data_IF_322373815516
#
_entry.id   IF_322373815516
#
_cell.length_a   1.000
_cell.length_b   1.000
_cell.length_c   1.000
_cell.angle_alpha   90.00
_cell.angle_beta   90.00
_cell.angle_gamma   90.00
#
_symmetry.space_group_name_H-M   'P 1'
#
loop_
_entity.id
_entity.type
_entity.pdbx_description
1 polymer ?
#
# COMPACT_ATOMS: atom_id res chain seq x y z
N UNK A 1 -29.78 111.60 19.46
CA UNK A 1 -29.01 110.90 19.70
C UNK A 1 -28.78 109.32 19.76
N UNK A 2 -29.42 109.34 20.77
CA UNK A 2 -29.96 108.24 22.04
C UNK A 2 -30.18 107.14 21.20
N UNK A 3 -31.40 107.48 21.13
CA UNK A 3 -32.35 106.89 20.41
C UNK A 3 -32.06 105.75 18.70
N UNK A 4 -31.19 106.80 18.25
CA UNK A 4 -30.49 106.04 16.76
C UNK A 4 -29.61 104.95 17.15
N UNK A 5 -28.71 105.57 17.66
CA UNK A 5 -27.61 104.69 18.68
C UNK A 5 -28.06 102.99 19.05
N UNK A 6 -29.26 103.49 19.62
CA UNK A 6 -29.50 102.20 20.24
C UNK A 6 -30.46 101.07 19.01
N UNK A 7 -30.68 101.68 18.29
CA UNK A 7 -31.39 101.12 17.05
C UNK A 7 -30.36 100.64 15.84
N UNK A 8 -29.32 101.24 16.04
CA UNK A 8 -28.36 101.21 15.28
C UNK A 8 -27.49 99.91 15.95
N UNK A 9 -27.48 99.96 17.35
CA UNK A 9 -26.62 98.75 18.00
C UNK A 9 -27.79 97.12 17.96
N UNK A 10 -28.97 97.81 18.50
CA UNK A 10 -29.43 96.21 18.04
C UNK A 10 -30.06 95.63 16.76
N UNK A 11 -29.75 96.05 15.57
CA UNK A 11 -29.38 95.66 14.40
C UNK A 11 -28.31 95.03 14.33
N UNK A 12 -27.48 95.54 14.60
CA UNK A 12 -25.92 95.16 14.63
C UNK A 12 -25.80 93.55 15.48
N UNK A 13 -26.30 93.73 16.49
CA UNK A 13 -26.50 92.16 17.29
C UNK A 13 -27.34 91.66 16.68
N UNK A 14 -28.64 91.83 16.13
CA UNK A 14 -29.55 90.91 15.04
C UNK A 14 -28.71 90.00 14.09
N UNK A 15 -28.08 91.24 13.24
CA UNK A 15 -27.11 90.77 12.30
C UNK A 15 -25.96 89.63 12.49
N UNK A 16 -25.19 90.35 13.89
CA UNK A 16 -24.13 89.41 14.04
C UNK A 16 -25.23 87.72 14.65
N UNK A 17 -26.00 87.91 15.68
CA UNK A 17 -27.32 87.02 15.37
C UNK A 17 -26.97 85.68 14.32
N UNK A 18 -27.92 86.38 13.42
CA UNK A 18 -28.18 85.84 12.07
C UNK A 18 -26.86 85.14 11.69
N UNK A 19 -25.50 86.10 11.04
CA UNK A 19 -24.24 85.08 10.87
C UNK A 19 -24.03 84.55 11.72
N UNK A 20 -23.81 84.02 13.05
CA UNK A 20 -23.55 83.21 13.78
C UNK A 20 -24.43 81.58 13.69
N UNK A 21 -25.90 82.53 13.51
CA UNK A 21 -26.68 80.82 13.37
C UNK A 21 -26.48 80.63 12.13
N UNK A 22 -26.03 81.38 11.01
CA UNK A 22 -25.83 80.68 9.43
C UNK A 22 -24.72 79.78 9.78
N UNK A 23 -23.70 80.20 10.21
CA UNK A 23 -22.35 79.73 10.26
C UNK A 23 -22.45 78.37 11.01
N UNK A 24 -22.76 78.22 12.56
CA UNK A 24 -23.70 76.96 12.80
C UNK A 24 -24.34 76.21 11.98
N UNK A 25 -25.64 76.76 11.20
CA UNK A 25 -26.32 75.59 10.68
C UNK A 25 -25.13 75.26 9.25
N UNK A 26 -24.38 76.06 8.91
CA UNK A 26 -23.58 75.48 7.71
C UNK A 26 -22.25 74.58 8.46
N UNK A 27 -21.84 74.70 9.98
CA UNK A 27 -20.78 73.72 10.19
C UNK A 27 -21.44 72.54 10.44
N UNK A 28 -22.81 72.48 10.85
CA UNK A 28 -23.60 71.63 10.52
C UNK A 28 -23.83 70.69 9.85
N UNK A 29 -24.06 71.62 8.93
CA UNK A 29 -24.19 70.49 7.25
C UNK A 29 -23.21 69.83 7.04
N UNK A 30 -22.26 70.88 7.49
CA UNK A 30 -20.60 70.29 6.99
C UNK A 30 -20.16 68.72 7.30
N UNK A 31 -20.48 68.71 8.91
CA UNK A 31 -19.81 67.93 9.59
C UNK A 31 -21.09 66.29 9.50
N UNK A 32 -22.21 66.49 8.94
CA UNK A 32 -23.46 65.92 8.39
C UNK A 32 -22.48 64.94 7.03
N UNK A 33 -22.71 66.36 5.88
CA UNK A 33 -21.67 65.61 4.67
C UNK A 33 -20.15 64.66 4.86
N UNK A 34 -19.77 65.18 6.03
CA UNK A 34 -18.44 64.56 5.89
C UNK A 34 -18.63 62.65 6.67
N UNK A 35 -19.28 62.91 7.46
CA UNK A 35 -20.22 61.81 8.07
C UNK A 35 -20.48 60.91 6.83
N UNK A 36 -21.43 61.41 6.39
CA UNK A 36 -22.02 60.64 5.38
C UNK A 36 -20.76 60.00 3.86
N UNK A 37 -19.90 60.65 3.67
CA UNK A 37 -18.77 60.54 3.27
C UNK A 37 -17.54 59.50 3.50
N UNK A 38 -17.65 59.53 4.88
CA UNK A 38 -17.06 58.65 5.47
C UNK A 38 -17.82 57.10 6.01
N UNK A 39 -19.17 57.06 6.04
CA UNK A 39 -19.23 55.89 6.06
C UNK A 39 -19.35 55.36 4.83
N UNK A 40 -19.92 56.22 3.70
CA UNK A 40 -19.65 55.34 2.61
C UNK A 40 -18.20 54.99 1.88
N UNK A 41 -17.46 55.84 2.47
CA UNK A 41 -16.25 55.70 2.43
C UNK A 41 -15.57 54.27 2.63
N UNK A 42 -15.83 53.71 4.23
CA UNK A 42 -15.87 52.99 4.84
C UNK A 42 -16.77 51.51 4.11
N UNK A 43 -18.01 52.02 3.78
CA UNK A 43 -19.22 50.69 2.88
C UNK A 43 -18.06 50.32 1.41
N UNK A 44 -17.48 51.70 0.93
CA UNK A 44 -16.38 50.93 0.23
C UNK A 44 -15.69 50.47 -0.05
N UNK A 45 -14.74 50.53 1.23
CA UNK A 45 -13.71 49.97 1.23
C UNK A 45 -14.22 48.66 1.66
N UNK A 46 -14.97 48.18 2.58
CA UNK A 46 -15.37 46.78 3.01
C UNK A 46 -16.04 45.82 1.90
N UNK A 47 -16.55 46.78 1.16
CA UNK A 47 -17.37 45.61 -0.51
C UNK A 47 -15.93 45.25 -1.07
N UNK A 48 -15.24 46.65 -1.46
CA UNK A 48 -14.00 46.02 -1.82
C UNK A 48 -13.11 44.83 -1.41
N UNK A 49 -12.99 44.70 -0.34
CA UNK A 49 -12.34 43.66 0.64
C UNK A 49 -12.66 42.49 0.34
N UNK A 50 -14.36 42.44 0.63
CA UNK A 50 -15.30 41.06 0.35
C UNK A 50 -15.28 40.98 -0.90
N UNK A 51 -14.63 41.57 -2.04
CA UNK A 51 -14.87 41.32 -3.57
C UNK A 51 -13.13 40.60 -3.78
N UNK A 52 -12.65 41.15 -3.07
CA UNK A 52 -11.34 40.71 -3.82
C UNK A 52 -11.01 39.11 -2.97
N UNK A 53 -11.79 38.94 -1.26
CA UNK A 53 -12.00 37.50 -0.69
C UNK A 53 -12.37 36.60 -1.59
N UNK A 54 -13.96 37.03 -2.25
CA UNK A 54 -14.21 35.95 -3.12
C UNK A 54 -13.91 35.51 -4.43
N UNK A 55 -12.74 36.59 -4.92
CA UNK A 55 -12.39 36.45 -6.46
C UNK A 55 -11.39 35.56 -5.93
N UNK A 56 -10.33 35.53 -5.05
CA UNK A 56 -9.20 34.97 -4.85
C UNK A 56 -9.96 33.26 -4.03
N UNK A 57 -11.43 33.20 -3.53
CA UNK A 57 -11.86 32.43 -3.12
C UNK A 57 -12.23 31.44 -4.05
N UNK A 58 -12.85 32.33 -5.07
CA UNK A 58 -13.03 31.22 -6.75
C UNK A 58 -11.80 30.70 -6.96
N UNK A 59 -11.20 31.45 -7.52
CA UNK A 59 -9.85 31.18 -8.11
C UNK A 59 -9.30 29.80 -7.64
N UNK A 60 -9.02 29.76 -6.26
CA UNK A 60 -9.20 28.41 -5.50
C UNK A 60 -10.06 27.19 -5.58
N UNK A 61 -10.86 27.64 -6.08
CA UNK A 61 -12.39 26.34 -6.21
C UNK A 61 -12.04 25.97 -7.31
N UNK A 62 -11.66 26.65 -8.23
CA UNK A 62 -11.30 26.72 -9.87
C UNK A 62 -10.01 25.90 -10.32
N UNK A 63 -8.74 25.99 -9.35
CA UNK A 63 -7.82 25.38 -9.20
C UNK A 63 -7.85 23.97 -8.74
N UNK A 64 -9.05 23.64 -7.61
CA UNK A 64 -9.04 22.85 -6.77
C UNK A 64 -9.83 21.16 -7.82
N UNK A 65 -10.65 22.14 -8.60
CA UNK A 65 -11.63 21.48 -9.57
C UNK A 65 -10.95 21.27 -10.69
N UNK A 66 -9.67 21.50 -11.52
CA UNK A 66 -8.96 21.49 -12.53
C UNK A 66 -8.00 20.40 -12.00
N UNK A 67 -7.48 20.64 -10.41
CA UNK A 67 -6.22 19.55 -10.06
C UNK A 67 -7.26 17.77 -9.86
N UNK A 68 -8.53 18.38 -9.68
CA UNK A 68 -9.41 16.81 -9.35
C UNK A 68 -9.44 16.46 -10.81
N UNK A 69 -10.05 16.98 -11.95
CA UNK A 69 -10.27 16.96 -13.12
C UNK A 69 -8.87 15.76 -13.68
N UNK A 70 -7.93 16.25 -13.96
CA UNK A 70 -6.61 15.70 -13.99
C UNK A 70 -5.98 14.36 -13.45
N UNK A 71 -5.99 14.58 -11.99
CA UNK A 71 -6.11 13.24 -11.11
C UNK A 71 -7.20 12.52 -11.54
N UNK A 72 -8.68 12.43 -11.76
CA UNK A 72 -9.58 11.54 -12.64
C UNK A 72 -9.55 11.10 -14.08
N UNK A 73 -8.76 12.09 -14.95
CA UNK A 73 -8.05 11.82 -16.30
C UNK A 73 -6.93 10.56 -16.08
N UNK A 74 -6.49 10.80 -15.25
CA UNK A 74 -5.35 9.42 -15.20
C UNK A 74 -5.45 8.21 -14.49
N UNK A 75 -7.46 7.86 -13.92
CA UNK A 75 -7.28 6.50 -13.74
C UNK A 75 -8.03 5.82 -14.20
N UNK A 76 -8.16 5.99 -15.34
CA UNK A 76 -8.49 4.82 -16.48
C UNK A 76 -7.36 4.01 -16.99
N UNK A 77 -6.01 4.85 -17.08
CA UNK A 77 -5.10 3.96 -17.29
C UNK A 77 -4.40 3.02 -16.33
N UNK A 78 -4.38 3.57 -14.98
CA UNK A 78 -4.22 3.06 -13.52
C UNK A 78 -4.76 1.82 -13.68
N UNK A 79 -6.59 1.73 -13.93
CA UNK A 79 -7.22 0.42 -13.95
C UNK A 79 -7.00 -0.53 -14.80
N UNK A 80 -6.60 -0.11 -15.90
CA UNK A 80 -5.88 -0.83 -17.15
C UNK A 80 -4.75 -1.64 -17.04
N UNK A 81 -3.45 -1.09 -16.03
CA UNK A 81 -2.75 -1.85 -15.49
C UNK A 81 -3.19 -2.48 -14.31
N UNK A 82 -3.82 -2.53 -13.26
CA UNK A 82 -4.66 -3.17 -12.54
C UNK A 82 -5.13 -4.62 -12.84
N UNK A 83 -5.96 -4.18 -13.99
CA UNK A 83 -6.62 -5.56 -14.93
C UNK A 83 -5.85 -6.80 -15.20
N UNK A 84 -4.61 -5.94 -16.09
CA UNK A 84 -3.29 -6.65 -16.29
C UNK A 84 -2.23 -7.37 -15.44
N UNK A 85 -2.67 -6.51 -14.34
CA UNK A 85 -1.45 -7.20 -12.93
C UNK A 85 -2.50 -8.37 -12.24
N UNK A 86 -4.11 -8.08 -12.49
CA UNK A 86 -4.67 -9.59 -12.15
C UNK A 86 -5.00 -10.69 -12.59
N UNK A 87 -4.47 -10.71 -13.91
CA UNK A 87 -4.54 -11.18 -14.92
C UNK A 87 -3.08 -12.52 -15.03
N UNK A 88 -2.04 -10.98 -14.78
CA UNK A 88 -1.04 -11.66 -14.72
C UNK A 88 -0.52 -13.06 -12.93
N UNK A 89 -1.66 -12.22 -12.11
CA UNK A 89 -1.16 -12.86 -10.65
C UNK A 89 -2.40 -14.43 -10.69
N UNK A 90 -3.34 -14.56 -11.81
CA UNK A 90 -4.11 -15.65 -11.98
C UNK A 90 -3.36 -16.33 -12.69
N UNK A 91 -2.83 -16.31 -13.62
CA UNK A 91 -1.32 -17.15 -14.60
C UNK A 91 -0.30 -17.72 -14.00
N UNK A 92 0.17 -16.95 -12.79
CA UNK A 92 0.83 -17.26 -11.53
C UNK A 92 1.14 -18.07 -10.47
N UNK A 93 -0.57 -18.44 -10.16
CA UNK A 93 -0.90 -19.04 -9.29
C UNK A 93 -0.60 -20.52 -9.43
N UNK A 94 0.20 -20.94 -7.96
CA UNK A 94 0.59 -22.14 -8.08
C UNK A 94 2.21 -22.57 -8.76
N UNK A 95 2.49 -21.49 -9.42
CA UNK A 95 4.23 -21.23 -9.86
C UNK A 95 4.95 -20.13 -8.84
N UNK A 96 4.64 -19.70 -8.91
CA UNK A 96 5.72 -18.57 -8.21
C UNK A 96 4.98 -18.07 -6.52
N UNK A 97 5.47 -17.15 -5.94
CA UNK A 97 5.30 -16.62 -4.28
C UNK A 97 4.86 -15.05 -4.96
N UNK A 98 3.42 -14.89 -5.19
CA UNK A 98 2.88 -13.36 -5.68
C UNK A 98 2.74 -12.42 -4.08
N UNK A 99 2.57 -12.99 -2.93
CA UNK A 99 2.36 -12.35 -1.94
C UNK A 99 2.90 -11.08 -2.03
N UNK A 100 3.97 -10.65 -1.92
CA UNK A 100 4.44 -9.50 -1.70
C UNK A 100 4.35 -8.56 -2.59
N UNK A 101 3.81 -9.21 -4.50
CA UNK A 101 3.43 -8.35 -5.30
C UNK A 101 2.07 -7.76 -5.03
N UNK A 102 1.22 -9.25 -4.31
CA UNK A 102 0.05 -8.38 -4.17
C UNK A 102 0.25 -7.30 -2.82
N UNK A 103 0.91 -7.40 -2.30
CA UNK A 103 0.97 -6.31 -0.89
C UNK A 103 1.21 -4.97 -1.64
N UNK A 104 2.42 -5.01 -2.31
CA UNK A 104 3.13 -3.83 -3.58
C UNK A 104 1.87 -3.24 -4.20
N UNK A 105 0.94 -4.09 -4.53
CA UNK A 105 -0.32 -3.37 -5.44
C UNK A 105 -1.28 -2.64 -5.15
N UNK A 106 -1.45 -3.43 -3.77
CA UNK A 106 -2.43 -2.59 -2.42
C UNK A 106 -1.84 -1.58 -2.14
N UNK A 107 -1.02 -1.52 -1.75
CA UNK A 107 0.14 -0.38 -1.25
C UNK A 107 -0.44 0.79 -2.63
N UNK A 108 0.26 0.70 -4.18
CA UNK A 108 0.26 1.35 -5.09
C UNK A 108 -1.62 2.02 -4.93
N UNK A 109 -2.57 1.02 -5.12
CA UNK A 109 -3.87 1.60 -5.22
C UNK A 109 -4.48 2.28 -4.20
N UNK A 110 -3.96 2.16 -2.81
CA UNK A 110 -4.33 3.31 -1.97
C UNK A 110 -3.66 4.57 -2.06
N UNK A 111 -2.34 4.52 -2.46
CA UNK A 111 -1.93 5.63 -3.00
C UNK A 111 -2.83 6.55 -3.82
N UNK A 112 -3.51 6.18 -4.96
CA UNK A 112 -4.33 6.50 -5.98
C UNK A 112 -6.14 7.02 -5.52
N UNK A 113 -6.06 6.01 -4.30
CA UNK A 113 -7.60 5.72 -3.94
C UNK A 113 -7.33 7.55 -2.88
N UNK A 114 -6.42 7.92 -2.27
CA UNK A 114 -6.07 9.09 -1.19
C UNK A 114 -5.43 10.58 -2.43
N UNK A 115 -5.28 10.09 -3.70
CA UNK A 115 -4.90 11.16 -4.47
C UNK A 115 -5.56 12.18 -4.99
N UNK A 116 -5.63 13.17 -4.95
CA UNK A 116 -6.70 14.47 -5.21
C UNK A 116 -6.40 15.52 -5.91
N UNK A 117 -4.90 15.87 -6.02
CA UNK A 117 -4.27 16.93 -6.79
C UNK A 117 -3.09 16.68 -7.54
N UNK A 118 -2.12 16.10 -7.55
CA UNK A 118 -1.24 15.44 -8.26
C UNK A 118 -1.24 14.30 -9.03
N UNK A 119 -1.43 14.31 -10.42
CA UNK A 119 -2.11 13.49 -11.52
C UNK A 119 -0.68 12.70 -11.62
N UNK A 120 0.72 13.53 -11.13
CA UNK A 120 2.16 12.38 -11.18
C UNK A 120 1.90 11.49 -10.15
N UNK A 121 1.42 11.13 -9.42
CA UNK A 121 1.30 10.64 -8.13
C UNK A 121 0.63 9.18 -8.89
N UNK A 122 -0.59 9.95 -9.57
CA UNK A 122 -1.25 8.43 -10.04
C UNK A 122 -0.45 7.95 -11.51
N UNK A 123 0.07 8.73 -12.11
CA UNK A 123 0.91 8.52 -13.61
C UNK A 123 2.16 7.21 -12.48
N UNK A 124 3.16 7.53 -11.54
CA UNK A 124 4.06 6.71 -10.68
C UNK A 124 3.34 5.36 -10.26
N UNK A 125 2.05 5.53 -9.52
CA UNK A 125 1.23 4.38 -9.40
C UNK A 125 0.99 3.07 -10.50
N UNK A 126 0.97 3.77 -11.31
CA UNK A 126 0.29 3.06 -12.81
C UNK A 126 1.65 2.30 -12.67
N UNK A 127 2.68 3.44 -13.17
CA UNK A 127 4.43 2.31 -13.55
C UNK A 127 4.35 1.17 -12.38
N UNK A 128 4.51 1.63 -10.90
CA UNK A 128 4.47 0.60 -10.60
C UNK A 128 3.85 -0.27 -10.49
N UNK A 129 2.31 -0.78 -10.88
CA UNK A 129 1.80 -1.40 -10.98
C UNK A 129 1.80 -2.39 -12.80
N UNK A 130 2.82 -1.76 -13.67
CA UNK A 130 3.02 -1.82 -14.95
C UNK A 130 4.48 -3.16 -14.02
N UNK A 131 5.10 -2.13 -13.65
CA UNK A 131 6.65 -3.02 -13.22
C UNK A 131 6.72 -4.37 -12.40
N UNK A 132 5.14 -4.17 -11.41
CA UNK A 132 5.18 -5.56 -10.75
C UNK A 132 4.26 -6.72 -12.03
N UNK A 133 3.75 -6.70 -12.65
CA UNK A 133 3.08 -7.31 -13.65
C UNK A 133 4.38 -7.87 -15.04
N UNK A 134 5.29 -6.89 -15.08
CA UNK A 134 6.13 -7.11 -15.99
C UNK A 134 7.52 -8.27 -14.74
N UNK A 135 7.41 -8.21 -13.69
CA UNK A 135 7.76 -8.83 -12.85
C UNK A 135 7.49 -10.53 -12.47
N UNK A 136 6.22 -10.35 -12.14
CA UNK A 136 5.02 -11.45 -12.19
C UNK A 136 5.73 -12.21 -13.81
N UNK A 137 5.27 -11.98 -14.63
CA UNK A 137 5.56 -12.23 -16.15
C UNK A 137 7.35 -13.19 -16.62
N UNK A 138 8.55 -12.49 -15.72
CA UNK A 138 9.12 -12.91 -15.72
C UNK A 138 9.30 -13.88 -14.74
N UNK A 139 9.28 -13.94 -13.67
CA UNK A 139 9.14 -15.22 -12.67
C UNK A 139 8.13 -16.54 -12.76
N UNK A 140 7.13 -16.03 -13.90
CA UNK A 140 6.56 -17.28 -14.59
C UNK A 140 7.16 -17.61 -15.69
N UNK A 141 8.07 -16.74 -16.50
CA UNK A 141 8.74 -17.46 -17.26
C UNK A 141 9.95 -18.12 -17.18
N UNK A 142 10.70 -17.43 -15.96
CA UNK A 142 12.13 -18.59 -15.08
C UNK A 142 11.42 -20.09 -14.68
N UNK A 143 10.09 -19.97 -14.44
CA UNK A 143 9.89 -20.97 -13.62
C UNK A 143 9.21 -21.79 -14.85
N UNK A 144 8.27 -22.14 -16.17
CA UNK A 144 8.32 -22.66 -17.22
C UNK A 144 9.86 -23.05 -18.04
N UNK A 145 10.60 -22.18 -18.18
CA UNK A 145 12.29 -22.19 -18.51
C UNK A 145 12.50 -23.32 -17.92
N UNK A 146 12.17 -23.50 -16.04
CA UNK A 146 13.16 -24.50 -15.54
C UNK A 146 12.34 -26.07 -15.75
N UNK A 147 10.95 -26.14 -15.85
CA UNK A 147 9.72 -26.98 -16.00
C UNK A 147 9.88 -27.66 -17.63
N UNK A 148 10.42 -27.06 -18.73
CA UNK A 148 10.89 -27.23 -19.92
C UNK A 148 12.36 -28.19 -20.43
N UNK A 149 13.27 -27.43 -19.26
CA UNK A 149 14.39 -28.20 -19.87
C UNK A 149 14.47 -29.11 -18.88
N UNK A 150 13.82 -29.64 -18.08
CA UNK A 150 13.49 -30.99 -17.03
C UNK A 150 12.77 -31.64 -17.68
N UNK A 151 11.85 -31.52 -18.78
CA UNK A 151 11.12 -32.29 -19.91
C UNK A 151 11.98 -32.92 -20.66
N UNK A 152 13.08 -32.00 -21.19
CA UNK A 152 13.80 -31.97 -22.31
C UNK A 152 15.19 -32.75 -21.92
N UNK A 153 15.43 -33.26 -20.79
CA UNK A 153 17.02 -33.60 -20.80
C UNK A 153 17.66 -34.84 -21.80
N UNK A 154 19.20 -35.21 -21.89
CA UNK A 154 19.56 -35.91 -22.84
C UNK A 154 20.10 -37.26 -22.10
N UNK A 155 18.95 -38.49 -22.96
CA UNK A 155 19.73 -40.01 -22.53
C UNK A 155 19.64 -40.49 -20.88
N UNK A 156 18.95 -39.31 -19.95
CA UNK A 156 18.80 -40.28 -18.78
C UNK A 156 17.68 -40.98 -18.80
N UNK A 157 17.22 -41.64 -17.61
CA UNK A 157 15.95 -42.72 -18.39
C UNK A 157 15.27 -41.87 -17.73
N UNK A 158 13.99 -42.26 -18.57
CA UNK A 158 12.71 -41.02 -19.04
C UNK A 158 12.22 -41.06 -17.10
N UNK A 159 12.49 -39.32 -17.25
CA UNK A 159 11.86 -38.71 -16.01
C UNK A 159 10.46 -39.46 -15.35
N UNK A 160 10.35 -40.33 -14.77
CA UNK A 160 9.26 -40.41 -13.89
C UNK A 160 8.38 -39.15 -13.71
N UNK A 161 7.62 -38.42 -14.54
CA UNK A 161 7.16 -37.39 -13.73
C UNK A 161 6.12 -37.58 -13.04
N UNK A 162 5.37 -36.77 -12.36
CA UNK A 162 3.72 -37.24 -11.60
C UNK A 162 2.96 -36.86 -12.31
N UNK A 163 3.22 -36.28 -13.59
CA UNK A 163 2.31 -36.29 -14.28
C UNK A 163 1.57 -34.62 -14.41
N UNK A 164 0.11 -34.07 -14.83
CA UNK A 164 -0.89 -32.70 -14.36
C UNK A 164 -1.37 -33.21 -13.03
N UNK A 165 -1.68 -34.38 -12.99
CA UNK A 165 -2.51 -34.84 -11.85
C UNK A 165 -1.97 -35.32 -10.37
N UNK A 166 -0.77 -35.89 -10.63
CA UNK A 166 0.45 -35.48 -9.24
C UNK A 166 1.15 -34.54 -9.23
N UNK A 167 1.42 -33.18 -9.93
CA UNK A 167 1.56 -31.88 -9.56
C UNK A 167 0.24 -31.20 -8.96
N UNK A 168 -1.18 -31.42 -9.66
CA UNK A 168 -2.27 -30.88 -8.84
C UNK A 168 -2.46 -31.31 -7.50
N UNK A 169 -1.79 -32.65 -7.25
CA UNK A 169 -2.06 -33.48 -5.89
C UNK A 169 -1.22 -32.54 -4.80
N UNK A 170 -0.13 -32.46 -5.16
CA UNK A 170 1.17 -32.03 -4.53
C UNK A 170 0.96 -30.30 -4.14
N UNK A 171 0.49 -29.97 -5.38
CA UNK A 171 -0.44 -28.28 -5.08
C UNK A 171 -1.23 -27.82 -4.09
N UNK A 172 -2.35 -28.86 -4.05
CA UNK A 172 -3.33 -29.44 -3.41
C UNK A 172 -2.68 -29.25 -1.82
N UNK A 173 -1.90 -30.46 -1.52
CA UNK A 173 -1.21 -30.33 0.02
C UNK A 173 -0.21 -29.18 0.40
N UNK A 174 0.04 -28.50 -0.67
CA UNK A 174 1.11 -27.41 -0.17
C UNK A 174 0.18 -26.14 0.38
N UNK A 175 -0.80 -26.09 -0.69
CA UNK A 175 -1.69 -25.03 -0.37
C UNK A 175 -2.83 -25.14 0.72
N UNK A 176 -2.89 -26.71 1.16
CA UNK A 176 -3.58 -26.84 2.38
C UNK A 176 -2.77 -26.53 3.85
N UNK A 177 -1.48 -27.15 4.00
CA UNK A 177 -0.17 -26.53 4.63
C UNK A 177 -0.52 -25.11 4.93
N UNK A 178 -1.20 -24.11 4.04
CA UNK A 178 -0.55 -23.03 4.10
C UNK A 178 0.38 -22.07 3.00
N UNK A 179 0.66 -22.86 2.19
CA UNK A 179 1.65 -22.82 0.84
C UNK A 179 1.35 -22.26 -0.29
N UNK A 180 -0.13 -21.48 -0.44
CA UNK A 180 -0.66 -21.61 -1.50
C UNK A 180 0.29 -20.30 -2.08
N UNK A 181 1.13 -19.61 -1.80
CA UNK A 181 1.83 -18.75 -2.37
C UNK A 181 3.36 -19.15 -2.58
N UNK A 182 3.73 -19.97 -2.27
CA UNK A 182 5.10 -20.61 -2.13
C UNK A 182 5.25 -21.35 -3.59
N UNK A 183 6.02 -21.21 -4.49
CA UNK A 183 6.27 -21.43 -5.68
C UNK A 183 6.67 -22.82 -5.92
N UNK A 184 6.04 -23.99 -6.80
CA UNK A 184 6.26 -25.47 -6.20
C UNK A 184 6.93 -25.53 -7.92
N UNK A 185 7.85 -26.87 -7.78
CA UNK A 185 8.36 -27.44 -8.69
C UNK A 185 8.60 -28.72 -8.79
N UNK A 186 8.80 -29.94 -10.14
CA UNK A 186 8.80 -31.19 -9.72
C UNK A 186 10.42 -31.07 -10.35
N UNK A 187 11.33 -31.99 -9.10
CA UNK A 187 13.04 -32.34 -9.55
C UNK A 187 13.26 -33.59 -9.31
N UNK A 188 13.88 -34.00 -10.26
CA UNK A 188 14.97 -35.49 -9.77
C UNK A 188 16.11 -35.49 -8.88
N UNK A 189 15.86 -34.42 -8.27
CA UNK A 189 16.92 -34.16 -7.41
C UNK A 189 16.68 -33.10 -6.34
N UNK A 190 17.22 -33.27 -4.96
CA UNK A 190 16.87 -32.35 -3.56
C UNK A 190 18.57 -31.58 -3.32
N UNK A 191 18.76 -30.53 -3.51
CA UNK A 191 20.79 -29.75 -2.94
C UNK A 191 21.42 -31.27 -3.67
N UNK A 192 21.18 -31.78 -4.28
CA UNK A 192 22.29 -33.22 -5.02
C UNK A 192 22.01 -34.36 -3.82
N UNK A 193 21.03 -34.45 -3.19
CA UNK A 193 20.98 -35.99 -2.08
C UNK A 193 19.47 -36.43 -2.61
N UNK A 194 19.15 -37.13 -1.79
CA UNK A 194 17.86 -37.90 -2.17
C UNK A 194 16.83 -37.63 -1.56
N UNK A 195 16.63 -36.59 -1.06
CA UNK A 195 15.30 -36.11 -0.21
C UNK A 195 14.21 -35.89 -0.88
N UNK A 196 13.36 -36.25 -0.71
CA UNK A 196 11.86 -36.24 -1.52
C UNK A 196 11.72 -35.39 -1.68
N UNK A 197 11.46 -33.89 -1.31
CA UNK A 197 11.41 -32.72 -1.49
C UNK A 197 12.27 -31.69 -0.50
N UNK A 198 12.78 -30.40 -0.89
CA UNK A 198 13.47 -29.37 -0.43
C UNK A 198 13.28 -28.16 -0.62
N UNK A 199 13.47 -26.95 -0.01
CA UNK A 199 12.95 -25.82 0.21
C UNK A 199 14.39 -25.16 -0.31
N UNK A 200 14.40 -23.98 -1.59
CA UNK A 200 15.13 -22.81 -1.32
C UNK A 200 15.37 -21.69 -0.85
N UNK A 201 16.18 -20.78 -0.66
CA UNK A 201 16.28 -19.25 -0.69
C UNK A 201 15.68 -18.56 -1.04
N UNK A 202 15.15 -19.04 -2.29
CA UNK A 202 14.43 -18.20 -3.37
C UNK A 202 13.15 -18.25 -3.64
N UNK A 203 12.39 -19.17 -2.31
CA UNK A 203 11.28 -19.40 -1.72
C UNK A 203 10.31 -20.59 -2.95
N UNK A 204 11.31 -21.48 -3.13
CA UNK A 204 10.46 -22.48 -3.75
C UNK A 204 10.79 -23.68 -3.57
N UNK A 205 9.57 -24.56 -3.28
CA UNK A 205 9.42 -25.96 -2.99
C UNK A 205 9.68 -27.14 -4.30
N UNK A 206 10.83 -27.77 -4.16
CA UNK A 206 11.09 -28.58 -5.27
C UNK A 206 10.80 -30.08 -4.38
N UNK A 207 9.81 -30.94 -5.63
CA UNK A 207 9.62 -32.01 -5.22
C UNK A 207 10.05 -33.25 -5.67
N UNK A 208 10.45 -34.76 -5.57
CA UNK A 208 10.58 -35.41 -6.42
C UNK A 208 9.19 -36.02 -6.44
N UNK A 209 9.21 -36.75 -8.07
CA UNK A 209 7.66 -37.32 -8.41
C UNK A 209 6.82 -38.40 -7.96
N UNK A 210 7.80 -39.25 -7.52
CA UNK A 210 7.11 -40.31 -6.55
C UNK A 210 6.15 -40.17 -5.32
N UNK A 211 6.58 -38.74 -4.53
CA UNK A 211 5.76 -38.46 -3.24
C UNK A 211 4.26 -37.90 -4.24
N UNK A 212 3.89 -37.40 -5.20
CA UNK A 212 2.90 -37.95 -5.56
C UNK A 212 1.86 -38.90 -5.25
N UNK A 213 2.75 -40.17 -4.82
CA UNK A 213 1.81 -41.16 -4.44
C UNK A 213 2.19 -41.74 -3.37
N UNK A 214 2.90 -41.02 -2.50
CA UNK A 214 2.40 -40.95 -0.80
C UNK A 214 1.33 -40.82 -0.12
N UNK A 215 0.39 -41.61 0.96
CA UNK A 215 -0.34 -41.40 1.72
C UNK A 215 -0.74 -39.85 1.87
N UNK A 216 -1.71 -38.92 2.03
CA UNK A 216 -2.04 -37.58 2.35
C UNK A 216 -1.31 -37.45 3.65
N UNK A 217 -1.50 -37.73 4.66
CA UNK A 217 -0.98 -37.35 6.12
C UNK A 217 0.50 -37.65 5.62
N UNK A 218 1.68 -38.51 5.41
CA UNK A 218 2.73 -38.11 4.76
C UNK A 218 2.97 -37.33 3.91
N UNK A 219 2.33 -36.60 2.73
CA UNK A 219 2.04 -35.99 1.96
C UNK A 219 2.23 -34.75 2.38
N UNK A 220 1.64 -34.16 3.28
CA UNK A 220 0.85 -33.14 4.00
C UNK A 220 1.84 -32.46 4.77
N UNK A 221 2.68 -33.60 5.52
CA UNK A 221 3.61 -33.66 6.55
C UNK A 221 4.73 -32.95 5.67
N UNK A 222 5.03 -33.54 4.29
CA UNK A 222 6.42 -33.12 3.34
C UNK A 222 6.13 -31.65 3.46
N UNK A 223 4.98 -31.44 2.46
CA UNK A 223 4.99 -30.29 2.19
C UNK A 223 4.66 -28.81 3.65
N UNK A 224 4.54 -29.48 5.06
CA UNK A 224 4.77 -28.45 5.71
C UNK A 224 5.95 -28.22 6.44
N UNK A 225 6.50 -29.38 6.23
CA UNK A 225 8.06 -29.56 6.71
C UNK A 225 8.73 -28.49 5.75
N UNK A 226 8.71 -28.76 4.34
CA UNK A 226 9.69 -27.80 3.60
C UNK A 226 8.92 -26.63 3.69
N UNK A 227 7.66 -26.19 3.65
CA UNK A 227 6.82 -24.76 3.87
C UNK A 227 7.86 -24.33 5.40
N UNK A 228 8.52 -25.02 6.07
CA UNK A 228 8.32 -24.43 7.52
C UNK A 228 9.97 -23.65 7.20
N UNK A 229 10.91 -24.62 6.56
CA UNK A 229 12.44 -24.46 5.89
C UNK A 229 12.21 -22.61 4.95
N UNK A 230 11.06 -22.44 3.91
CA UNK A 230 11.21 -21.26 3.58
C UNK A 230 10.85 -20.21 4.91
N UNK A 231 10.31 -20.43 6.11
CA UNK A 231 9.81 -19.52 6.82
C UNK A 231 11.21 -19.35 7.85
N UNK A 232 12.21 -20.33 7.96
CA UNK A 232 13.12 -20.34 8.07
C UNK A 232 14.01 -19.15 7.32
N UNK A 233 14.16 -19.86 6.31
CA UNK A 233 15.17 -18.91 5.69
C UNK A 233 14.78 -17.08 5.43
N UNK A 234 13.26 -16.44 5.64
CA UNK A 234 13.00 -15.50 5.79
C UNK A 234 13.90 -14.91 7.05
N UNK A 235 14.15 -15.76 8.56
CA UNK A 235 14.65 -15.13 9.55
C UNK A 235 15.88 -15.91 10.03
N UNK A 236 16.79 -16.41 8.67
CA UNK A 236 17.78 -17.34 8.78
C UNK A 236 18.96 -16.63 9.64
N UNK A 237 18.93 -15.36 9.58
CA UNK A 237 20.01 -14.34 10.46
C UNK A 237 19.72 -14.32 12.11
N UNK A 238 18.19 -13.99 12.24
CA UNK A 238 17.84 -13.94 13.75
C UNK A 238 17.75 -15.31 14.28
N UNK A 239 17.35 -16.30 13.83
CA UNK A 239 17.59 -17.59 13.74
C UNK A 239 19.10 -18.33 14.46
N UNK A 240 19.92 -18.01 13.69
CA UNK A 240 21.33 -18.70 13.83
C UNK A 240 21.52 -17.76 14.92
N UNK A 241 21.57 -16.78 14.94
CA UNK A 241 22.08 -15.92 16.60
C UNK A 241 20.88 -16.05 17.87
N UNK A 242 20.14 -16.90 17.58
CA UNK A 242 19.22 -17.59 18.97
C UNK A 242 19.61 -18.34 19.60
N UNK A 243 20.12 -17.62 20.95
CA UNK A 243 20.26 -18.55 22.35
C UNK A 243 19.43 -19.76 22.41
N UNK A 244 18.07 -19.79 22.58
CA UNK A 244 17.17 -20.53 22.22
C UNK A 244 17.07 -21.61 21.07
N UNK A 245 17.36 -21.35 19.94
CA UNK A 245 17.30 -22.13 19.07
C UNK A 245 18.16 -23.11 19.10
N UNK A 246 19.77 -22.42 19.23
CA UNK A 246 21.05 -23.49 19.94
C UNK A 246 20.73 -24.71 21.14
N UNK A 247 19.75 -23.91 22.31
CA UNK A 247 19.54 -25.01 23.33
C UNK A 247 18.46 -25.93 22.97
N UNK A 248 17.44 -25.56 22.10
CA UNK A 248 16.24 -26.35 22.06
C UNK A 248 16.00 -26.91 20.49
N UNK A 249 17.34 -26.75 19.45
CA UNK A 249 16.89 -27.56 18.59
C UNK A 249 18.68 -28.13 18.12
N UNK A 250 19.35 -28.05 19.00
CA UNK A 250 20.86 -28.38 18.78
C UNK A 250 21.55 -27.22 17.91
N UNK A 251 20.92 -26.43 16.82
CA UNK A 251 21.14 -25.68 15.55
C UNK A 251 20.77 -26.08 14.69
N UNK A 252 19.83 -27.53 14.57
CA UNK A 252 19.45 -28.44 13.67
C UNK A 252 18.45 -27.53 13.16
N UNK A 253 18.13 -27.48 11.44
CA UNK A 253 17.19 -26.73 10.84
C UNK A 253 16.30 -27.84 10.37
N UNK A 254 16.63 -29.22 10.49
CA UNK A 254 15.42 -30.14 9.47
C UNK A 254 14.99 -30.41 11.29
N UNK A 255 15.26 -30.52 12.38
CA UNK A 255 14.49 -30.97 13.87
C UNK A 255 13.50 -29.70 13.96
N UNK A 256 13.80 -28.60 13.65
CA UNK A 256 12.88 -27.39 13.82
C UNK A 256 11.91 -27.59 13.24
N UNK A 257 12.19 -27.89 11.70
CA UNK A 257 11.07 -27.97 10.80
C UNK A 257 10.25 -29.06 10.76
N UNK A 258 10.54 -30.07 10.93
CA UNK A 258 9.66 -30.99 11.70
C UNK A 258 8.64 -30.81 12.83
N UNK A 259 9.77 -29.48 13.82
CA UNK A 259 8.24 -29.48 14.96
C UNK A 259 7.95 -28.51 14.31
N UNK A 260 8.13 -27.50 13.27
CA UNK A 260 7.00 -26.42 13.34
C UNK A 260 5.79 -26.82 12.28
N UNK A 261 5.92 -28.47 11.47
CA UNK A 261 5.13 -29.20 10.86
C UNK A 261 4.30 -29.62 12.02
N UNK A 262 4.59 -30.34 13.08
CA UNK A 262 3.91 -30.58 14.04
C UNK A 262 2.63 -29.89 14.48
N UNK A 263 3.24 -28.59 14.76
CA UNK A 263 2.38 -27.62 15.67
C UNK A 263 1.50 -27.14 14.63
N UNK A 264 1.58 -27.25 13.30
CA UNK A 264 0.38 -27.27 12.46
C UNK A 264 -0.36 -28.54 11.79
N UNK A 265 -0.43 -29.65 12.82
CA UNK A 265 -1.33 -30.31 12.85
C UNK A 265 -0.37 -31.49 11.41
N UNK A 266 0.59 -31.28 11.39
CA UNK A 266 0.99 -31.88 10.26
C UNK A 266 2.24 -33.01 10.68
N UNK A 267 2.27 -33.97 12.10
CA UNK A 267 3.64 -34.75 12.43
C UNK A 267 4.24 -35.73 11.54
N UNK A 268 5.31 -35.42 11.36
CA UNK A 268 5.99 -36.63 11.17
C UNK A 268 6.58 -37.83 11.56
N UNK A 269 7.88 -38.30 11.32
CA UNK A 269 8.29 -39.40 12.09
C UNK A 269 9.02 -39.05 13.42
N UNK A 270 9.49 -37.76 13.32
CA UNK A 270 10.45 -36.98 14.36
C UNK A 270 9.11 -36.12 15.40
N UNK A 271 9.26 -36.51 16.35
CA UNK A 271 8.73 -35.33 17.72
C UNK A 271 9.23 -34.35 18.20
N UNK A 272 8.67 -33.62 18.93
CA UNK A 272 9.14 -32.06 19.41
C UNK A 272 8.18 -32.60 20.69
N UNK A 273 8.51 -32.19 21.97
CA UNK A 273 8.14 -31.58 23.20
C UNK A 273 7.44 -29.87 23.25
N UNK A 274 6.62 -29.90 24.48
CA UNK A 274 5.87 -28.67 24.59
C UNK A 274 6.63 -27.85 24.39
N UNK A 275 7.73 -27.06 25.42
CA UNK A 275 8.22 -26.25 24.91
C UNK A 275 8.70 -25.67 23.66
N UNK A 276 9.11 -26.97 22.92
CA UNK A 276 9.78 -26.23 21.29
C UNK A 276 8.74 -26.38 20.46
N UNK A 277 7.66 -26.97 20.65
CA UNK A 277 6.04 -26.51 20.29
C UNK A 277 6.09 -25.71 20.21
N UNK A 278 6.22 -24.87 21.34
CA UNK A 278 5.76 -23.38 21.18
C UNK A 278 6.34 -22.26 20.94
N UNK A 279 8.12 -22.66 20.81
CA UNK A 279 8.81 -21.78 20.36
C UNK A 279 8.33 -21.69 18.88
N UNK A 280 8.99 -22.97 17.97
CA UNK A 280 8.75 -23.04 16.32
C UNK A 280 7.21 -22.49 16.36
N UNK A 281 6.10 -22.60 17.07
CA UNK A 281 4.95 -21.81 16.66
C UNK A 281 5.15 -20.15 16.15
N UNK A 282 6.03 -19.70 16.88
CA UNK A 282 6.73 -18.41 16.81
C UNK A 282 7.21 -17.51 15.39
N UNK A 283 7.64 -18.84 14.81
CA UNK A 283 8.46 -18.50 13.25
C UNK A 283 6.88 -18.20 12.59
N UNK A 284 6.37 -19.12 12.42
CA UNK A 284 5.18 -19.13 11.62
C UNK A 284 4.58 -17.47 11.69
N UNK A 285 4.51 -17.06 12.86
CA UNK A 285 4.45 -15.86 13.14
C UNK A 285 4.46 -14.43 13.10
N UNK A 286 6.00 -14.79 12.53
CA UNK A 286 7.01 -14.05 12.63
C UNK A 286 7.01 -12.98 14.24
N UNK A 287 7.19 -13.94 15.19
CA UNK A 287 7.76 -13.25 16.51
C UNK A 287 8.91 -13.77 16.95
N UNK A 288 10.06 -14.30 16.00
CA UNK A 288 11.28 -14.84 16.03
C UNK A 288 11.79 -14.02 14.60
N UNK A 289 12.47 -12.50 14.96
CA UNK A 289 12.86 -11.64 14.53
C UNK A 289 14.67 -11.34 14.78
#
# INVERSE_FOLDING_TARGET
MRRVVAVMIAAAVLLTAGIVSRVNGLEADRAEAVAELSALADTTHTALQRTDYLAGAVERAEDDTADRGAVLEMRPAFLTEVAALTTALKGAKGKVDTSAHRAAALSAQQTVLDEQADPEVVTRATATIHALTAKVGEEVSAWQAVQLAQSAGPGGPAYTTSGPGGYARVRAALDRVGGGGVGLYESASCAGGNAPACANSGGYIKYRADIANWSEGRLNWAMAHELAHIYQFRVWGALNSSGSYQSMFGGDPEFLANCMAVVRGYPGGQGCNGDQQAWASGIWVGAVR
#
